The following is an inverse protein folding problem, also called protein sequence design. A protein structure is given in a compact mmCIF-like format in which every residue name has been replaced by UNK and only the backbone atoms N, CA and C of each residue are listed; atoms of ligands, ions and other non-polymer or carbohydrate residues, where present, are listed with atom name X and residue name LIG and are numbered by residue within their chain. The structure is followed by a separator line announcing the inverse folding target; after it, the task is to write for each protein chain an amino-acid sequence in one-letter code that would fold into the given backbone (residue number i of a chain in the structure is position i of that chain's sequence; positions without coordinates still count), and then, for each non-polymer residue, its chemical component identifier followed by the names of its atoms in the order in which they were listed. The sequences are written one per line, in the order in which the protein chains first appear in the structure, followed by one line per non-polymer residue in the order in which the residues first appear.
data_IF_656106648570
#
_entry.id   IF_656106648570
#
_cell.length_a   1.000
_cell.length_b   1.000
_cell.length_c   1.000
_cell.angle_alpha   90.00
_cell.angle_beta   90.00
_cell.angle_gamma   90.00
#
_symmetry.space_group_name_H-M   'P 1'
#
loop_
_entity.id
_entity.type
_entity.pdbx_description
1 polymer ?
#
# COMPACT_ATOMS: atom_id res chain seq x y z
N UNK A 1 -25.85 0.70 52.30
CA UNK A 1 -24.41 0.29 53.05
C UNK A 1 -23.80 -1.03 52.34
N UNK A 2 -23.14 -0.63 51.35
CA UNK A 2 -21.86 0.39 50.93
C UNK A 2 -20.94 -0.30 50.82
N UNK A 3 -20.65 -1.38 49.67
CA UNK A 3 -19.93 -1.05 48.68
C UNK A 3 -18.57 -1.27 49.14
N UNK A 4 -18.14 -2.11 48.15
CA UNK A 4 -16.38 -2.48 48.02
C UNK A 4 -15.76 -1.90 46.90
N UNK A 5 -14.92 -0.83 46.67
CA UNK A 5 -13.91 -0.43 46.42
C UNK A 5 -12.74 -1.10 45.83
N UNK A 6 -12.65 -1.87 45.16
CA UNK A 6 -11.01 -2.37 44.30
C UNK A 6 -11.10 -1.28 43.16
N UNK A 7 -9.47 -0.31 44.04
CA UNK A 7 -8.98 0.12 43.11
C UNK A 7 -8.16 0.03 41.82
N UNK A 8 -8.67 -0.28 40.87
CA UNK A 8 -7.94 -0.30 39.57
C UNK A 8 -7.03 0.90 39.33
N UNK A 9 -5.43 0.46 39.36
CA UNK A 9 -4.46 1.32 38.51
C UNK A 9 -4.64 1.75 37.55
N UNK A 10 -4.68 2.53 37.15
CA UNK A 10 -4.36 3.21 35.66
C UNK A 10 -2.79 3.34 35.55
N UNK A 11 -2.64 2.19 34.62
CA UNK A 11 -1.20 2.17 33.95
C UNK A 11 -1.42 2.52 32.24
N UNK A 12 -1.29 3.77 32.48
CA UNK A 12 -1.10 4.51 31.18
C UNK A 12 0.11 3.74 29.86
N UNK A 13 -0.53 3.02 29.09
CA UNK A 13 0.28 2.55 27.70
C UNK A 13 -0.25 3.55 26.61
N UNK A 14 0.14 4.50 26.13
CA UNK A 14 -0.01 5.19 24.49
C UNK A 14 1.35 3.99 24.19
N UNK A 15 0.59 3.52 23.24
CA UNK A 15 0.93 2.70 22.22
C UNK A 15 0.20 2.85 20.98
N UNK A 16 0.55 3.20 19.67
CA UNK A 16 0.08 3.70 18.41
C UNK A 16 -0.50 2.54 17.53
N UNK A 17 -2.14 2.71 17.28
CA UNK A 17 -2.60 1.65 17.05
C UNK A 17 -2.82 1.96 15.03
N UNK A 18 -2.07 2.07 14.82
CA UNK A 18 -2.32 2.02 13.65
C UNK A 18 -2.21 0.73 12.80
N UNK A 19 -3.45 0.85 12.41
CA UNK A 19 -3.64 -0.39 11.44
C UNK A 19 -4.98 -1.43 12.11
N UNK A 20 -6.66 -0.78 12.31
CA UNK A 20 -7.72 -2.01 12.60
C UNK A 20 -7.79 -2.33 10.88
N UNK A 21 -7.16 -3.94 10.42
CA UNK A 21 -7.92 -4.12 9.34
C UNK A 21 -9.20 -4.51 9.20
N UNK A 22 -9.67 -3.76 8.44
CA UNK A 22 -11.62 -3.97 8.46
C UNK A 22 -11.83 -4.38 7.04
N UNK A 23 -12.47 -5.59 7.29
CA UNK A 23 -13.43 -6.01 6.27
C UNK A 23 -13.70 -5.16 5.39
N UNK A 24 -13.36 -5.17 3.88
CA UNK A 24 -13.47 -4.38 2.60
C UNK A 24 -12.28 -3.42 2.76
N UNK A 25 -11.46 -3.16 2.78
CA UNK A 25 -10.16 -2.82 2.41
C UNK A 25 -10.04 -1.93 1.32
N UNK A 26 -9.96 -3.37 0.09
CA UNK A 26 -9.95 -3.25 -1.19
C UNK A 26 -11.44 -2.78 -1.87
N UNK A 27 -12.26 -2.67 -1.16
CA UNK A 27 -13.56 -2.33 -2.18
C UNK A 27 -13.73 -0.77 -2.02
N UNK A 28 -14.59 -0.50 -2.91
CA UNK A 28 -14.76 0.88 -3.61
C UNK A 28 -15.52 1.19 -2.17
N UNK A 29 -16.31 0.60 -2.38
CA UNK A 29 -17.41 0.86 -1.15
C UNK A 29 -17.39 1.43 0.34
N UNK A 30 -16.13 0.93 0.53
CA UNK A 30 -15.37 0.95 1.98
C UNK A 30 -14.51 2.29 1.67
N UNK A 31 -14.45 3.08 0.79
CA UNK A 31 -13.57 3.94 0.62
C UNK A 31 -13.94 5.54 1.63
N UNK A 32 -14.98 5.84 1.23
CA UNK A 32 -15.43 7.15 1.46
C UNK A 32 -15.97 7.35 2.83
N UNK A 33 -16.32 6.34 3.45
CA UNK A 33 -16.62 5.87 4.68
C UNK A 33 -15.09 5.59 5.58
N UNK A 34 -14.81 4.75 5.10
CA UNK A 34 -13.40 4.98 5.95
C UNK A 34 -12.58 6.39 5.88
N UNK A 35 -12.36 7.37 5.00
CA UNK A 35 -11.90 8.79 5.35
C UNK A 35 -13.08 9.51 6.66
N UNK A 36 -14.52 9.34 5.95
CA UNK A 36 -15.29 9.73 6.92
C UNK A 36 -15.24 9.31 8.67
N UNK A 37 -14.93 8.39 8.35
CA UNK A 37 -14.46 7.82 10.18
C UNK A 37 -13.36 7.93 10.64
N UNK A 38 -12.04 7.91 9.83
CA UNK A 38 -10.82 8.33 10.33
C UNK A 38 -10.85 10.19 10.42
N UNK A 39 -11.91 10.74 10.15
CA UNK A 39 -11.83 12.25 9.89
C UNK A 39 -12.78 12.58 11.38
N UNK A 40 -13.69 12.00 11.96
CA UNK A 40 -14.73 11.85 12.97
C UNK A 40 -14.31 11.54 14.21
N UNK A 41 -13.04 10.15 14.33
CA UNK A 41 -11.98 10.32 14.73
C UNK A 41 -10.71 11.12 15.51
N UNK A 42 -10.62 12.11 14.42
CA UNK A 42 -9.39 12.68 14.82
C UNK A 42 -10.26 14.14 15.47
N UNK A 43 -11.36 14.60 15.13
CA UNK A 43 -11.78 15.36 15.71
C UNK A 43 -13.43 15.68 15.97
N UNK A 44 -13.51 15.79 17.46
CA UNK A 44 -15.45 15.72 18.01
C UNK A 44 -16.49 16.88 16.98
N UNK A 45 -16.01 17.70 16.47
CA UNK A 45 -17.00 18.74 15.15
C UNK A 45 -17.15 17.85 14.47
N UNK A 46 -16.09 17.06 14.11
CA UNK A 46 -16.30 16.28 12.81
C UNK A 46 -16.83 14.87 13.05
N UNK A 47 -16.58 14.28 14.10
CA UNK A 47 -17.46 13.59 14.72
C UNK A 47 -19.32 13.77 14.64
N UNK A 48 -19.58 14.45 15.49
CA UNK A 48 -20.76 15.03 15.75
C UNK A 48 -21.47 15.27 14.39
N UNK A 49 -20.87 16.40 13.24
CA UNK A 49 -21.55 16.86 11.71
C UNK A 49 -21.37 15.27 10.75
N UNK A 50 -20.54 14.31 11.13
CA UNK A 50 -20.59 13.03 10.38
C UNK A 50 -21.91 12.56 10.91
N UNK A 51 -22.03 12.11 12.09
CA UNK A 51 -22.90 11.21 12.94
C UNK A 51 -24.24 11.99 12.64
N UNK A 52 -24.52 13.65 12.53
CA UNK A 52 -25.74 13.74 11.63
C UNK A 52 -26.35 13.82 11.12
N UNK A 53 -25.35 13.54 9.54
CA UNK A 53 -25.45 13.34 8.42
C UNK A 53 -25.99 12.15 8.49
N UNK A 54 -25.27 10.92 8.97
CA UNK A 54 -25.62 9.42 9.23
C UNK A 54 -27.04 9.30 9.65
N UNK A 55 -27.47 10.13 10.56
CA UNK A 55 -29.07 10.08 10.76
C UNK A 55 -29.83 10.75 10.23
N UNK A 56 -29.30 11.42 9.47
CA UNK A 56 -30.14 12.45 8.50
C UNK A 56 -30.22 11.56 7.08
N UNK A 57 -29.45 10.43 6.82
CA UNK A 57 -29.41 10.01 5.43
C UNK A 57 -28.74 8.20 5.85
N UNK A 58 -29.92 7.74 6.38
CA UNK A 58 -29.15 6.30 7.32
C UNK A 58 -28.85 5.73 5.92
N UNK A 59 -29.54 5.08 4.50
CA UNK A 59 -29.33 4.80 3.31
C UNK A 59 -28.20 5.24 2.65
N UNK A 60 -27.04 6.17 3.06
CA UNK A 60 -25.99 6.63 2.63
C UNK A 60 -24.89 5.74 2.22
N UNK A 61 -24.95 4.83 2.81
CA UNK A 61 -23.66 3.86 3.20
C UNK A 61 -23.93 2.90 1.34
N UNK A 62 -25.49 2.65 0.79
CA UNK A 62 -25.90 2.41 -0.40
C UNK A 62 -25.36 3.33 -1.50
N UNK A 63 -25.37 4.58 -1.36
CA UNK A 63 -24.97 5.44 -2.67
C UNK A 63 -24.02 5.52 -3.28
N UNK A 64 -23.85 5.55 -4.49
CA UNK A 64 -22.91 5.86 -4.72
C UNK A 64 -21.44 7.09 -4.58
N UNK A 65 -20.19 6.62 -4.50
CA UNK A 65 -19.24 7.40 -3.95
C UNK A 65 -19.46 9.31 -4.06
N UNK A 66 -19.19 9.48 -4.94
CA UNK A 66 -20.16 11.23 -4.92
C UNK A 66 -20.88 11.09 -3.97
N UNK A 67 -22.03 10.60 -3.75
CA UNK A 67 -23.00 11.13 -3.09
C UNK A 67 -22.76 10.87 -1.50
N UNK A 68 -21.73 9.87 -0.99
CA UNK A 68 -20.79 9.42 -0.16
C UNK A 68 -20.26 10.39 -0.02
N UNK A 69 -19.44 11.01 -0.69
CA UNK A 69 -18.19 11.94 -0.47
C UNK A 69 -18.88 13.27 0.07
N UNK A 70 -19.85 13.38 -0.73
CA UNK A 70 -20.41 14.94 -0.52
C UNK A 70 -21.46 14.94 0.89
N UNK A 71 -22.14 13.78 1.15
CA UNK A 71 -22.62 13.68 2.29
C UNK A 71 -21.98 12.93 3.74
N UNK A 72 -21.10 12.82 3.15
CA UNK A 72 -20.19 12.10 4.98
C UNK A 72 -18.55 12.61 5.10
N UNK A 73 -17.94 13.67 4.37
CA UNK A 73 -17.60 14.23 4.01
C UNK A 73 -17.00 15.72 3.65
N UNK A 74 -17.72 16.08 2.54
CA UNK A 74 -17.52 17.63 2.04
C UNK A 74 -18.55 18.48 3.38
N UNK A 75 -19.87 18.27 2.87
CA UNK A 75 -20.85 19.00 3.46
C UNK A 75 -20.79 19.30 5.51
N UNK A 76 -19.95 18.13 5.79
CA UNK A 76 -19.58 18.29 7.67
C UNK A 76 -18.28 19.04 7.18
N UNK A 77 -17.37 18.83 6.62
CA UNK A 77 -16.20 19.76 6.51
C UNK A 77 -16.94 21.53 6.23
N UNK A 78 -17.66 21.30 5.37
CA UNK A 78 -18.11 22.74 5.10
C UNK A 78 -18.80 23.44 6.90
N UNK A 79 -19.58 22.39 7.02
CA UNK A 79 -20.26 22.90 7.97
C UNK A 79 -19.63 23.42 9.32
N UNK A 80 -18.41 22.69 9.88
CA UNK A 80 -17.30 22.32 10.64
C UNK A 80 -16.56 23.96 10.64
N UNK A 81 -15.98 24.38 9.22
CA UNK A 81 -15.35 25.78 8.73
C UNK A 81 -16.38 26.47 8.61
N UNK A 82 -17.93 26.83 8.63
CA UNK A 82 -18.34 27.88 9.17
C UNK A 82 -18.53 28.41 10.51
N UNK A 83 -18.60 26.98 11.37
CA UNK A 83 -18.98 27.26 12.53
C UNK A 83 -18.10 27.79 13.90
N UNK A 84 -16.29 27.35 12.78
CA UNK A 84 -15.50 27.50 13.92
C UNK A 84 -14.66 28.50 14.02
N UNK A 85 -13.93 29.51 14.97
CA UNK A 85 -13.12 30.29 14.98
C UNK A 85 -11.59 29.91 15.06
N UNK A 86 -11.40 28.53 15.02
CA UNK A 86 -10.40 27.84 15.25
C UNK A 86 -9.37 27.85 14.15
N UNK A 87 -8.20 27.59 13.96
CA UNK A 87 -7.28 27.41 12.94
C UNK A 87 -7.59 26.56 12.13
N UNK A 88 -7.92 26.55 10.70
CA UNK A 88 -8.78 25.55 9.74
C UNK A 88 -7.78 24.51 10.03
N UNK A 89 -8.78 23.31 10.03
CA UNK A 89 -8.30 21.99 10.00
C UNK A 89 -7.19 22.09 8.81
N UNK A 90 -6.18 21.36 8.70
CA UNK A 90 -4.74 20.97 7.33
C UNK A 90 -4.71 19.56 7.53
N UNK A 91 -4.05 19.21 6.71
CA UNK A 91 -3.39 17.78 6.69
C UNK A 91 -3.56 17.14 5.74
N UNK A 92 -2.55 15.49 5.20
CA UNK A 92 -2.98 14.45 4.22
C UNK A 92 -3.82 13.64 4.15
N UNK A 93 -4.12 13.45 2.88
CA UNK A 93 -4.99 11.98 3.08
C UNK A 93 -3.93 11.30 1.86
N UNK A 94 -3.56 9.97 2.74
CA UNK A 94 -2.34 8.89 2.05
C UNK A 94 -3.30 7.91 1.78
N UNK A 95 -3.25 7.52 0.41
CA UNK A 95 -3.84 6.51 -0.15
C UNK A 95 -2.84 5.35 -0.75
N UNK A 96 -2.75 4.39 -0.02
CA UNK A 96 -1.72 3.59 -0.40
C UNK A 96 -2.34 2.56 -1.06
N UNK A 97 -1.72 1.72 -2.25
CA UNK A 97 -2.05 0.91 -3.06
C UNK A 97 -3.65 0.80 -3.66
N UNK A 98 -3.96 1.90 -4.14
CA UNK A 98 -5.02 2.24 -4.79
C UNK A 98 -5.61 0.95 -6.45
N UNK A 99 -4.38 0.64 -6.74
CA UNK A 99 -3.83 -0.69 -8.01
C UNK A 99 -4.81 -1.95 -7.27
N UNK A 100 -4.70 -1.99 -5.85
CA UNK A 100 -5.22 -3.20 -5.40
C UNK A 100 -6.41 -3.19 -4.89
N UNK A 101 -7.40 -2.33 -5.39
CA UNK A 101 -8.59 -1.84 -5.52
C UNK A 101 -9.42 -2.99 -6.33
N UNK A 102 -10.28 -4.16 -5.68
CA UNK A 102 -11.12 -5.28 -6.53
C UNK A 102 -12.08 -5.02 -6.98
N UNK A 103 -12.61 -5.78 -8.01
CA UNK A 103 -13.59 -4.86 -8.67
C UNK A 103 -14.74 -5.53 -7.54
N UNK A 104 -15.99 -4.21 -7.67
CA UNK A 104 -17.28 -4.69 -6.82
C UNK A 104 -18.05 -5.81 -7.80
N UNK A 105 -17.87 -7.48 -7.55
CA UNK A 105 -18.84 -7.81 -8.15
C UNK A 105 -20.46 -7.42 -7.85
N UNK A 106 -20.92 -6.70 -8.64
CA UNK A 106 -22.53 -7.01 -8.24
C UNK A 106 -23.07 -8.19 -8.59
N UNK A 107 -23.51 -9.26 -7.43
CA UNK A 107 -24.62 -10.36 -7.38
C UNK A 107 -25.72 -9.61 -7.82
N UNK A 108 -26.30 -9.49 -8.71
CA UNK A 108 -27.91 -9.51 -8.71
C UNK A 108 -28.29 -10.73 -8.76
N UNK A 109 -28.59 -11.17 -7.42
CA UNK A 109 -29.39 -12.41 -7.48
C UNK A 109 -30.63 -12.37 -7.83
N UNK A 110 -31.45 -11.43 -8.29
CA UNK A 110 -32.89 -10.82 -9.28
C UNK A 110 -32.86 -11.58 -10.52
N UNK A 111 -31.48 -11.16 -10.98
CA UNK A 111 -31.83 -11.66 -12.68
C UNK A 111 -31.56 -12.79 -12.55
N UNK A 112 -32.07 -14.22 -12.75
CA UNK A 112 -31.86 -15.36 -13.60
C UNK A 112 -32.79 -14.58 -15.37
N UNK A 113 -31.62 -14.49 -15.51
CA UNK A 113 -32.07 -14.42 -16.68
C UNK A 113 -30.41 -14.30 -18.05
N UNK A 114 -30.24 -15.07 -18.77
CA UNK A 114 -29.32 -15.44 -19.91
C UNK A 114 -28.67 -14.33 -20.34
N UNK A 115 -28.27 -13.10 -20.25
CA UNK A 115 -27.31 -11.87 -20.05
C UNK A 115 -26.89 -12.08 -18.98
N UNK A 116 -24.93 -12.38 -18.09
CA UNK A 116 -24.46 -11.93 -17.77
C UNK A 116 -24.10 -11.05 -17.91
N UNK A 117 -24.12 -9.81 -16.85
CA UNK A 117 -23.95 -8.11 -17.22
C UNK A 117 -22.26 -8.61 -17.34
N UNK A 118 -21.63 -7.79 -18.54
CA UNK A 118 -19.84 -7.63 -18.62
C UNK A 118 -19.35 -7.63 -16.77
N UNK A 119 -18.71 -8.20 -16.21
CA UNK A 119 -18.60 -7.62 -14.85
C UNK A 119 -17.40 -6.73 -14.72
N UNK A 120 -18.03 -6.03 -13.74
CA UNK A 120 -17.26 -4.89 -13.53
C UNK A 120 -15.96 -5.08 -13.43
N UNK A 121 -15.11 -4.40 -14.27
CA UNK A 121 -13.38 -4.19 -13.99
C UNK A 121 -12.97 -3.43 -13.31
N UNK A 122 -12.00 -4.04 -12.18
CA UNK A 122 -11.36 -3.36 -11.24
C UNK A 122 -11.11 -1.41 -11.64
N UNK A 123 -10.60 -1.31 -12.84
CA UNK A 123 -10.43 -0.21 -13.41
C UNK A 123 -11.56 0.79 -13.12
N UNK A 124 -12.83 0.73 -13.48
CA UNK A 124 -13.73 1.30 -13.47
C UNK A 124 -13.76 1.99 -11.73
N UNK A 125 -13.54 0.61 -10.99
CA UNK A 125 -13.91 1.06 -10.01
C UNK A 125 -13.04 2.50 -9.18
N UNK A 126 -11.29 1.98 -9.58
CA UNK A 126 -10.42 2.76 -9.48
C UNK A 126 -10.67 4.04 -9.82
N UNK A 127 -11.70 4.39 -11.35
CA UNK A 127 -11.44 5.03 -12.14
C UNK A 127 -12.85 6.01 -11.11
N UNK A 128 -13.64 5.79 -10.70
CA UNK A 128 -14.77 6.33 -9.90
C UNK A 128 -13.97 6.95 -8.79
N UNK A 129 -12.82 5.92 -7.82
CA UNK A 129 -12.24 6.79 -6.51
C UNK A 129 -11.50 7.68 -6.93
N UNK A 130 -10.73 7.64 -7.92
CA UNK A 130 -10.05 8.81 -8.27
C UNK A 130 -11.10 10.24 -9.20
N UNK A 131 -11.92 10.60 -9.66
CA UNK A 131 -13.04 11.05 -9.98
C UNK A 131 -13.94 12.00 -9.09
N UNK A 132 -13.71 11.20 -7.55
CA UNK A 132 -14.34 11.46 -6.15
C UNK A 132 -13.28 12.50 -5.42
N UNK A 133 -12.03 11.57 -5.96
CA UNK A 133 -10.78 12.25 -4.99
C UNK A 133 -10.85 13.71 -5.42
N UNK A 134 -10.63 14.00 -6.95
CA UNK A 134 -10.73 15.03 -7.60
C UNK A 134 -11.71 16.02 -7.34
N UNK A 135 -12.60 15.64 -7.79
CA UNK A 135 -14.05 16.48 -6.93
C UNK A 135 -14.01 17.10 -5.43
N UNK A 136 -13.31 16.11 -4.80
CA UNK A 136 -13.62 16.62 -3.26
C UNK A 136 -12.19 17.70 -3.26
N UNK A 137 -11.28 17.25 -3.76
CA UNK A 137 -9.84 18.08 -3.65
C UNK A 137 -10.03 19.49 -4.50
N UNK A 138 -10.62 19.55 -5.45
CA UNK A 138 -11.74 21.42 -5.61
C UNK A 138 -12.66 21.78 -4.87
N UNK A 139 -12.75 21.41 -3.81
CA UNK A 139 -13.56 21.97 -2.89
C UNK A 139 -13.34 22.79 -2.54
N UNK A 140 -13.34 24.49 -2.00
CA UNK A 140 -12.67 25.44 -1.10
C UNK A 140 -12.60 24.74 0.34
N UNK A 141 -13.29 24.33 0.93
CA UNK A 141 -13.40 23.77 2.23
C UNK A 141 -13.08 22.16 2.48
N UNK A 142 -12.48 21.94 1.45
CA UNK A 142 -11.59 20.75 1.87
C UNK A 142 -9.80 20.82 1.89
N UNK A 143 -9.37 21.02 3.06
CA UNK A 143 -8.11 21.47 3.55
C UNK A 143 -7.19 20.39 2.94
N UNK A 144 -7.15 19.19 3.24
CA UNK A 144 -6.29 18.29 2.76
C UNK A 144 -5.24 18.03 1.15
N UNK A 145 -4.14 18.05 1.40
CA UNK A 145 -3.52 17.16 0.49
C UNK A 145 -3.48 16.02 0.57
N UNK A 146 -3.69 15.41 -1.10
CA UNK A 146 -3.85 13.97 -1.36
C UNK A 146 -2.87 13.34 -2.17
N UNK A 147 -2.38 12.10 -1.23
CA UNK A 147 -1.28 11.33 -2.08
C UNK A 147 -1.65 10.08 -2.16
N UNK A 148 -1.37 9.57 -3.71
CA UNK A 148 -2.06 8.48 -3.95
C UNK A 148 -0.55 7.56 -4.52
N UNK A 149 -0.30 6.71 -3.66
CA UNK A 149 0.87 6.08 -3.76
C UNK A 149 -0.08 4.34 -4.86
N UNK A 150 0.21 4.13 -5.63
CA UNK A 150 -0.39 2.74 -7.14
C UNK A 150 1.27 2.58 -7.81
N UNK A 151 0.64 1.36 -8.16
CA UNK A 151 1.20 0.93 -9.23
C UNK A 151 0.75 1.01 -11.18
N UNK A 152 1.96 1.48 -11.86
CA UNK A 152 1.46 2.51 -13.09
C UNK A 152 0.45 1.91 -14.34
N UNK A 153 -0.92 0.61 -13.45
CA UNK A 153 -1.49 0.26 -14.41
C UNK A 153 -2.25 1.26 -15.14
N UNK A 154 -3.20 1.11 -16.21
CA UNK A 154 -3.47 1.46 -17.50
C UNK A 154 -4.66 2.79 -17.00
N UNK A 155 -5.12 2.67 -16.20
CA UNK A 155 -6.22 3.31 -15.44
C UNK A 155 -5.63 5.26 -15.05
N UNK A 156 -4.70 4.44 -14.18
CA UNK A 156 -3.92 5.49 -13.97
C UNK A 156 -2.68 6.77 -15.00
N UNK A 157 -2.56 5.51 -15.58
CA UNK A 157 -1.53 6.49 -16.45
C UNK A 157 -2.54 7.54 -17.56
N UNK A 158 -4.23 6.93 -18.10
CA UNK A 158 -4.59 7.59 -18.63
C UNK A 158 -5.09 8.94 -18.25
N UNK A 159 -5.87 8.33 -16.45
CA UNK A 159 -5.98 9.53 -15.85
C UNK A 159 -5.44 10.77 -15.24
N UNK A 160 -3.75 10.52 -15.25
CA UNK A 160 -3.42 11.38 -15.18
C UNK A 160 -2.50 12.11 -16.07
N UNK A 161 -2.36 11.66 -17.46
CA UNK A 161 -1.95 12.04 -18.61
C UNK A 161 -2.14 13.25 -18.69
N UNK A 162 -1.46 14.54 -19.00
CA UNK A 162 -1.77 15.72 -19.12
C UNK A 162 -2.24 16.17 -20.84
N UNK A 163 -2.26 14.76 -21.11
CA UNK A 163 -2.75 15.09 -22.58
C UNK A 163 -4.29 14.68 -22.99
N UNK A 164 -4.33 13.79 -21.57
CA UNK A 164 -6.21 14.04 -21.96
C UNK A 164 -6.86 14.94 -20.80
N UNK A 165 -5.90 15.00 -19.63
CA UNK A 165 -6.71 16.44 -18.71
C UNK A 165 -5.97 17.83 -18.40
N UNK A 166 -6.58 18.87 -19.14
CA UNK A 166 -6.17 20.10 -19.14
C UNK A 166 -5.68 20.57 -17.83
N UNK A 167 -6.55 20.26 -16.76
CA UNK A 167 -6.70 20.41 -15.59
C UNK A 167 -5.74 19.67 -14.87
N UNK A 168 -4.53 19.51 -14.72
CA UNK A 168 -3.81 18.30 -13.64
C UNK A 168 -4.66 18.13 -12.35
N UNK A 169 -5.03 17.24 -11.97
CA UNK A 169 -5.52 17.04 -10.59
C UNK A 169 -4.25 16.63 -10.07
N UNK A 170 -3.16 15.75 -9.97
CA UNK A 170 -2.33 16.30 -9.43
C UNK A 170 -0.97 15.94 -10.57
N UNK A 171 0.29 16.09 -9.51
CA UNK A 171 1.54 15.70 -10.04
C UNK A 171 1.74 14.26 -10.19
N UNK A 172 2.46 13.39 -11.36
CA UNK A 172 2.66 12.23 -11.33
C UNK A 172 3.94 12.35 -11.13
N UNK A 173 4.67 11.65 -10.40
CA UNK A 173 6.16 11.02 -9.73
C UNK A 173 6.53 9.33 -10.28
N UNK A 174 7.06 9.17 -11.08
CA UNK A 174 6.87 8.02 -11.35
C UNK A 174 8.51 7.56 -10.83
N UNK A 175 8.44 6.35 -9.33
CA UNK A 175 9.45 6.03 -9.11
C UNK A 175 10.47 5.16 -9.94
N UNK A 176 9.97 4.50 -11.14
CA UNK A 176 11.31 3.49 -11.69
C UNK A 176 11.55 4.48 -12.89
N UNK A 177 10.92 5.77 -13.10
CA UNK A 177 11.52 6.20 -14.62
C UNK A 177 12.37 7.40 -14.02
N UNK A 178 11.75 8.04 -13.19
CA UNK A 178 12.42 9.42 -12.58
C UNK A 178 13.50 9.60 -11.42
N UNK A 179 13.59 8.22 -10.61
CA UNK A 179 14.00 7.88 -9.56
C UNK A 179 15.39 7.14 -10.22
N UNK A 180 16.90 7.30 -10.29
CA UNK A 180 17.79 6.11 -10.06
C UNK A 180 18.15 5.52 -8.77
N UNK A 181 16.82 4.32 -8.56
CA UNK A 181 17.16 3.49 -7.77
C UNK A 181 18.28 3.03 -7.31
N UNK A 182 19.73 2.60 -8.40
CA UNK A 182 20.43 1.81 -8.41
C UNK A 182 21.50 2.25 -7.33
N UNK A 183 21.46 3.65 -7.13
CA UNK A 183 22.83 4.11 -6.52
C UNK A 183 22.70 4.07 -4.96
N UNK A 184 21.43 4.35 -4.51
CA UNK A 184 20.44 3.95 -3.46
C UNK A 184 20.75 2.22 -2.95
N UNK A 185 20.55 1.36 -3.77
CA UNK A 185 20.56 0.10 -3.15
C UNK A 185 22.20 -0.43 -3.39
N UNK A 186 22.76 0.76 -4.37
CA UNK A 186 24.56 0.40 -3.73
C UNK A 186 24.92 0.49 -2.66
N UNK A 187 24.80 1.80 -1.94
CA UNK A 187 24.78 2.34 -0.84
C UNK A 187 24.64 1.44 0.30
N UNK A 188 22.81 1.03 0.14
CA UNK A 188 22.41 -0.05 1.00
C UNK A 188 23.10 -1.44 0.98
N UNK A 189 23.10 -1.92 0.14
CA UNK A 189 23.89 -2.98 0.08
C UNK A 189 25.40 -2.94 0.56
N UNK A 190 26.26 -1.95 0.37
CA UNK A 190 27.56 -1.50 0.92
C UNK A 190 27.23 -1.57 2.56
N UNK A 191 25.93 -0.51 3.13
CA UNK A 191 26.04 -0.35 4.44
C UNK A 191 25.91 -2.15 4.85
N UNK A 192 24.61 -2.76 4.71
CA UNK A 192 24.31 -4.31 4.92
C UNK A 192 25.83 -5.35 4.74
N UNK A 193 26.13 -5.10 3.92
CA UNK A 193 27.28 -6.31 3.45
C UNK A 193 29.06 -5.91 4.65
N UNK A 194 29.00 -4.61 4.63
CA UNK A 194 29.30 -4.21 6.31
C UNK A 194 28.94 -5.03 7.43
N UNK A 195 28.15 -4.45 7.44
CA UNK A 195 27.54 -4.75 8.96
C UNK A 195 27.66 -6.27 9.11
N UNK A 196 26.96 -7.23 8.20
CA UNK A 196 27.35 -8.72 8.01
C UNK A 196 28.28 -8.60 7.97
N UNK A 197 29.61 -8.30 7.72
CA UNK A 197 30.84 -8.80 7.76
C UNK A 197 31.44 -8.83 9.30
N UNK A 198 31.06 -7.58 9.83
CA UNK A 198 31.44 -7.33 11.33
C UNK A 198 30.81 -8.65 12.41
N UNK A 199 29.64 -8.56 12.17
CA UNK A 199 28.93 -9.85 13.11
C UNK A 199 29.04 -11.36 12.42
N UNK A 200 29.35 -11.40 11.47
CA UNK A 200 29.93 -12.43 11.33
C UNK A 200 32.07 -12.82 10.92
N UNK A 201 31.99 -11.86 11.59
CA UNK A 201 33.72 -11.75 11.30
C UNK A 201 34.41 -12.39 10.14
N UNK A 202 33.76 -11.87 8.61
CA UNK A 202 34.19 -12.13 7.46
C UNK A 202 35.14 -11.43 7.34
N UNK A 203 36.25 -11.69 5.95
CA UNK A 203 37.40 -11.02 5.85
C UNK A 203 37.16 -9.47 5.11
N UNK A 204 38.22 -9.30 5.23
CA UNK A 204 37.71 -7.43 4.78
C UNK A 204 37.49 -7.59 3.09
N UNK A 205 38.42 -8.56 2.64
CA UNK A 205 37.76 -9.16 1.32
C UNK A 205 36.24 -9.42 0.37
N UNK A 206 35.59 -9.59 1.46
CA UNK A 206 34.37 -9.79 1.53
C UNK A 206 33.31 -8.69 1.44
N UNK A 207 32.30 -8.75 0.65
CA UNK A 207 32.00 -9.45 -0.10
C UNK A 207 32.94 -9.54 -1.60
N UNK A 208 33.18 -10.50 -2.62
CA UNK A 208 33.84 -10.54 -3.14
C UNK A 208 33.94 -9.67 -4.44
N UNK A 209 35.07 -8.60 -5.03
CA UNK A 209 34.77 -7.58 -5.89
C UNK A 209 34.12 -7.82 -6.93
N UNK A 210 33.24 -6.63 -7.19
CA UNK A 210 32.31 -6.99 -8.33
C UNK A 210 30.39 -7.79 -7.91
N UNK A 211 30.94 -8.57 -6.68
CA UNK A 211 29.41 -9.16 -5.95
C UNK A 211 28.43 -7.82 -6.00
N UNK A 212 28.72 -6.65 -5.28
CA UNK A 212 27.73 -5.67 -5.12
C UNK A 212 26.76 -5.33 -6.34
N UNK A 213 28.07 -4.93 -7.82
CA UNK A 213 27.63 -4.43 -8.52
C UNK A 213 26.56 -5.45 -9.48
N UNK A 214 27.02 -6.52 -9.23
CA UNK A 214 26.28 -7.85 -9.91
C UNK A 214 24.71 -7.65 -9.21
N UNK A 215 24.78 -7.70 -7.48
CA UNK A 215 23.62 -7.37 -6.96
C UNK A 215 22.76 -6.10 -7.61
N UNK A 216 23.38 -5.04 -7.89
CA UNK A 216 22.77 -3.71 -7.97
C UNK A 216 21.79 -4.14 -9.46
N UNK A 217 22.75 -4.55 -10.66
CA UNK A 217 22.04 -4.81 -11.96
C UNK A 217 21.45 -5.83 -11.90
N UNK A 218 21.01 -6.58 -10.74
CA UNK A 218 20.25 -7.89 -10.40
C UNK A 218 18.67 -7.45 -10.03
N UNK A 219 18.78 -6.09 -9.06
CA UNK A 219 17.85 -6.04 -8.62
C UNK A 219 17.21 -4.89 -10.01
N UNK A 220 17.24 -4.40 -10.92
CA UNK A 220 17.13 -3.38 -11.98
C UNK A 220 16.06 -2.61 -11.26
N UNK A 221 16.85 -1.90 -10.09
CA UNK A 221 16.08 -0.61 -9.56
C UNK A 221 14.96 -1.12 -8.47
N UNK A 222 14.88 -2.72 -8.29
CA UNK A 222 13.63 -3.09 -7.18
C UNK A 222 14.58 -3.10 -5.66
N UNK A 223 14.33 -2.77 -4.79
CA UNK A 223 14.78 -2.13 -3.87
C UNK A 223 14.79 -3.51 -2.90
N UNK A 224 13.58 -4.38 -3.51
CA UNK A 224 12.73 -5.80 -2.65
C UNK A 224 13.68 -6.47 -2.71
N UNK A 225 14.52 -6.81 -3.94
CA UNK A 225 15.65 -7.97 -4.53
C UNK A 225 16.44 -7.70 -3.68
N UNK A 226 16.92 -6.69 -3.32
CA UNK A 226 18.42 -6.25 -2.41
C UNK A 226 18.02 -6.46 -1.04
N UNK A 227 17.34 -6.31 -0.14
CA UNK A 227 16.81 -6.15 0.80
C UNK A 227 16.30 -7.59 1.32
N UNK A 228 15.89 -8.59 0.10
CA UNK A 228 15.18 -10.38 0.06
C UNK A 228 16.74 -10.43 0.23
N UNK A 229 17.73 -10.63 -0.29
CA UNK A 229 19.34 -10.65 -0.19
C UNK A 229 19.65 -11.13 0.72
N UNK A 230 19.71 -9.47 1.47
CA UNK A 230 19.88 -9.38 2.87
C UNK A 230 19.08 -10.10 3.84
N UNK A 231 17.94 -9.80 4.02
CA UNK A 231 17.59 -10.79 5.16
C UNK A 231 17.33 -12.28 4.80
N UNK A 232 18.12 -12.92 3.62
CA UNK A 232 18.03 -14.25 3.40
C UNK A 232 19.46 -14.78 3.89
N UNK A 233 20.54 -13.39 3.75
CA UNK A 233 21.79 -13.77 3.97
C UNK A 233 21.94 -13.82 5.68
N UNK A 234 20.91 -12.59 6.36
CA UNK A 234 20.77 -12.89 7.99
C UNK A 234 20.04 -13.64 8.46
N UNK A 235 19.19 -14.11 8.21
CA UNK A 235 18.33 -15.51 8.64
C UNK A 235 19.24 -16.58 8.71
N UNK A 236 20.13 -16.73 7.88
CA UNK A 236 21.48 -18.44 8.30
C UNK A 236 20.96 -19.25 9.07
N UNK A 237 20.03 -19.98 8.80
CA UNK A 237 19.28 -21.05 9.69
C UNK A 237 20.34 -22.08 9.74
N UNK A 238 21.01 -22.47 8.00
CA UNK A 238 21.65 -23.76 8.10
C UNK A 238 23.33 -23.61 7.50
N UNK A 239 23.54 -22.39 6.76
CA UNK A 239 24.93 -22.63 6.21
C UNK A 239 25.53 -20.59 6.26
N UNK A 240 26.67 -20.92 6.44
CA UNK A 240 27.34 -19.05 6.58
C UNK A 240 26.59 -18.40 5.58
N UNK A 241 27.08 -16.93 5.93
CA UNK A 241 26.31 -16.03 4.69
C UNK A 241 27.28 -15.78 3.50
N UNK A 242 28.40 -16.15 3.05
CA UNK A 242 29.20 -16.75 2.40
C UNK A 242 29.00 -17.73 2.00
N UNK A 243 28.57 -18.48 1.66
CA UNK A 243 28.48 -20.00 1.42
C UNK A 243 26.72 -19.65 0.33
N UNK A 244 25.87 -19.03 1.14
CA UNK A 244 25.00 -18.22 0.67
C UNK A 244 25.08 -17.39 -0.37
N UNK A 245 25.87 -16.36 -0.47
CA UNK A 245 25.97 -15.14 -1.33
C UNK A 245 26.79 -16.12 -2.78
N UNK A 246 27.36 -17.18 -2.56
CA UNK A 246 27.91 -17.54 -3.41
C UNK A 246 27.70 -18.12 -4.19
N UNK A 247 26.20 -19.12 -3.86
CA UNK A 247 25.09 -19.38 -4.52
C UNK A 247 24.18 -18.78 -5.58
N UNK A 248 23.82 -17.62 -5.09
CA UNK A 248 23.10 -16.38 -5.51
C UNK A 248 24.00 -15.67 -6.52
N UNK A 249 25.04 -15.37 -6.78
CA UNK A 249 25.63 -14.97 -7.29
C UNK A 249 26.36 -16.37 -8.60
N UNK A 250 26.43 -17.23 -8.12
CA UNK A 250 26.31 -18.60 -9.10
C UNK A 250 24.59 -18.58 -10.24
N UNK A 251 23.71 -18.68 -9.32
CA UNK A 251 22.18 -18.37 -9.95
C UNK A 251 22.35 -17.12 -11.05
N UNK A 252 22.58 -16.05 -10.44
CA UNK A 252 22.55 -14.87 -11.74
C UNK A 252 23.27 -14.80 -12.66
N UNK A 253 24.50 -15.35 -12.44
CA UNK A 253 25.49 -15.96 -13.77
C UNK A 253 24.71 -16.79 -14.89
N UNK A 254 23.91 -17.65 -14.10
CA UNK A 254 23.41 -18.81 -15.31
C UNK A 254 22.40 -17.89 -16.09
N UNK A 255 21.87 -16.84 -15.57
CA UNK A 255 20.46 -16.34 -15.86
C UNK A 255 20.47 -15.27 -16.45
N UNK A 256 20.34 -15.18 -18.39
CA UNK A 256 20.85 -14.22 -19.11
C UNK A 256 19.73 -13.11 -19.34
N UNK A 257 18.70 -12.77 -18.71
CA UNK A 257 17.65 -12.45 -19.05
C UNK A 257 16.12 -11.53 -18.72
N UNK A 258 15.94 -12.27 -17.18
CA UNK A 258 14.67 -11.95 -16.84
C UNK A 258 15.09 -11.56 -14.91
N UNK A 259 14.46 -10.36 -14.50
CA UNK A 259 14.95 -10.64 -13.43
C UNK A 259 13.78 -10.97 -12.34
N UNK A 260 12.51 -10.83 -12.60
CA UNK A 260 11.28 -11.79 -12.10
C UNK A 260 11.83 -13.28 -11.61
N UNK A 261 12.34 -14.02 -13.16
CA UNK A 261 12.88 -15.64 -12.74
C UNK A 261 14.45 -15.39 -11.96
N UNK A 262 14.68 -14.47 -11.67
CA UNK A 262 16.06 -14.20 -10.41
C UNK A 262 15.32 -14.20 -9.29
N UNK A 263 13.96 -13.55 -8.89
CA UNK A 263 13.17 -13.55 -7.71
C UNK A 263 12.37 -14.94 -7.36
N UNK A 264 12.13 -15.48 -8.82
CA UNK A 264 11.41 -16.22 -8.72
C UNK A 264 11.99 -17.91 -7.86
N UNK A 265 13.56 -18.11 -8.50
CA UNK A 265 14.32 -18.93 -8.44
C UNK A 265 15.52 -18.73 -6.86
N UNK A 266 15.23 -17.34 -6.43
CA UNK A 266 15.28 -16.88 -4.96
C UNK A 266 14.59 -17.18 -3.95
N UNK A 267 12.96 -17.16 -4.05
CA UNK A 267 11.88 -17.79 -3.46
C UNK A 267 11.77 -18.63 -3.51
N UNK A 268 12.33 -19.49 -4.50
CA UNK A 268 12.54 -21.25 -4.72
C UNK A 268 12.93 -21.88 -3.33
N UNK A 269 14.39 -21.27 -4.19
CA UNK A 269 15.62 -21.41 -3.06
C UNK A 269 15.24 -21.22 -1.75
N UNK A 270 14.93 -20.21 -1.10
CA UNK A 270 14.23 -20.10 0.09
C UNK A 270 13.54 -21.10 0.63
N UNK A 271 12.69 -21.30 -0.09
CA UNK A 271 11.29 -21.97 -0.16
C UNK A 271 11.73 -23.62 0.34
N UNK A 272 12.65 -23.84 -0.14
CA UNK A 272 13.44 -25.64 -0.26
C UNK A 272 14.31 -25.49 0.25
N UNK A 273 15.23 -24.09 1.31
CA UNK A 273 15.95 -24.36 2.38
C UNK A 273 15.15 -24.34 3.54
N UNK A 274 13.88 -24.09 3.85
CA UNK A 274 12.90 -24.10 4.95
C UNK A 274 12.92 -25.14 5.55
N UNK A 275 13.14 -25.71 6.67
CA UNK A 275 12.57 -27.08 7.49
C UNK A 275 11.43 -27.69 7.31
N UNK A 276 10.38 -26.67 7.23
CA UNK A 276 9.03 -27.70 6.88
C UNK A 276 8.27 -26.59 5.68
N UNK A 277 8.32 -26.76 4.51
CA UNK A 277 7.78 -26.35 3.30
C UNK A 277 6.27 -27.01 3.06
N UNK A 278 5.36 -25.64 3.69
CA UNK A 278 3.91 -26.45 3.02
C UNK A 278 3.92 -26.73 2.05
N UNK A 279 2.69 -27.94 1.95
CA UNK A 279 2.65 -28.92 0.74
C UNK A 279 2.55 -27.94 -0.20
N UNK A 280 2.91 -28.43 -1.52
CA UNK A 280 2.99 -27.67 -2.52
C UNK A 280 1.88 -28.21 -3.81
N UNK A 281 1.01 -27.61 -3.49
CA UNK A 281 -0.47 -28.22 -4.43
C UNK A 281 0.48 -27.43 -5.78
N UNK A 282 0.06 -28.37 -6.87
CA UNK A 282 0.84 -27.87 -8.24
C UNK A 282 -0.10 -26.55 -8.56
N UNK A 283 0.56 -25.79 -8.89
CA UNK A 283 0.21 -24.34 -10.17
C UNK A 283 0.74 -24.83 -10.75
N UNK A 284 -0.01 -25.28 -11.76
CA UNK A 284 -0.24 -25.30 -13.12
C UNK A 284 -0.25 -23.99 -13.42
N UNK A 285 1.43 -23.17 -14.08
CA UNK A 285 1.49 -22.19 -15.11
C UNK A 285 1.18 -22.64 -16.70
N UNK A 286 0.29 -23.11 -16.98
CA UNK A 286 0.49 -23.16 -18.40
C UNK A 286 0.42 -21.69 -19.45
N UNK A 287 1.50 -21.87 -19.86
CA UNK A 287 1.78 -21.22 -20.86
C UNK A 287 0.27 -20.27 -21.81
#
# INVERSE_FOLDING_TARGET
MGDGTCRDREDGSHGDHWQIASIGRRRKTAFVTTIAHQLARHREDLQTAISTAVEKNPDVFEKNLHVQMETLVLSPLREVVRQSNEPGLRGAIIIDGLDECEAEQYHDTTSSGTRSKPARENAEDQLDILQVLQTASSDPSFPFRILIASRPERVFREFFDPGNNPTPFAHKLDLNEDYNANDDINLFLEAQFNLLRRRYQLPASWPPPGAIQTLVKNASGQFIYAATIIRFLEAGHREPPKALLDAILKIGSKLNSNPLKQLDILYTHILESSPDPPPFSTVDLGY
#
